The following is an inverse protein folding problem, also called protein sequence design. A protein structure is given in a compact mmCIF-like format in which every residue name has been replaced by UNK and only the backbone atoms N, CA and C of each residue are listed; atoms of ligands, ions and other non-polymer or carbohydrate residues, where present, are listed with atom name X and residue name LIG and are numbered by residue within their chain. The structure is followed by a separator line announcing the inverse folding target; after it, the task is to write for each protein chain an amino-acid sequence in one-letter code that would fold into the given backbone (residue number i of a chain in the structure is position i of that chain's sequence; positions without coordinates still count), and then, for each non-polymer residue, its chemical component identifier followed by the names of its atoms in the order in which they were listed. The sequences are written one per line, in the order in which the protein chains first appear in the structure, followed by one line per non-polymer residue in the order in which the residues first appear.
data_IF_917674937357
#
_entry.id   IF_917674937357
#
_cell.length_a   1.000
_cell.length_b   1.000
_cell.length_c   1.000
_cell.angle_alpha   90.00
_cell.angle_beta   90.00
_cell.angle_gamma   90.00
#
_symmetry.space_group_name_H-M   'P 1'
#
loop_
_entity.id
_entity.type
_entity.pdbx_description
1 polymer ?
#
# COMPACT_ATOMS: atom_id res chain seq x y z
N UNK A 1 -18.07 -3.81 -25.52
CA UNK A 1 -17.43 -3.57 -23.82
C UNK A 1 -18.10 -3.14 -23.43
N UNK A 2 -18.65 -2.60 -22.44
CA UNK A 2 -19.90 -1.96 -21.83
C UNK A 2 -19.73 -0.85 -21.34
N UNK A 3 -20.21 0.32 -21.50
CA UNK A 3 -20.02 1.92 -21.52
C UNK A 3 -20.05 2.33 -20.03
N UNK A 4 -21.16 1.73 -19.29
CA UNK A 4 -21.07 1.63 -17.82
C UNK A 4 -19.79 1.02 -16.93
N UNK A 5 -19.01 0.17 -17.57
CA UNK A 5 -17.87 -0.39 -16.72
C UNK A 5 -16.78 1.04 -17.46
N UNK A 6 -16.73 1.32 -18.60
CA UNK A 6 -15.96 2.21 -18.41
C UNK A 6 -15.62 3.65 -17.63
N UNK A 7 -16.98 3.85 -17.01
CA UNK A 7 -17.13 5.07 -16.37
C UNK A 7 -16.89 4.59 -15.01
N UNK A 8 -17.60 3.87 -14.38
CA UNK A 8 -17.00 3.17 -13.48
C UNK A 8 -15.22 3.31 -13.24
N UNK A 9 -14.34 2.55 -13.88
CA UNK A 9 -13.30 2.38 -14.25
C UNK A 9 -12.54 4.17 -14.25
N UNK A 10 -13.36 4.85 -14.83
CA UNK A 10 -12.69 6.34 -14.94
C UNK A 10 -12.85 6.95 -13.38
N UNK A 11 -13.94 6.38 -12.97
CA UNK A 11 -14.41 7.07 -11.26
C UNK A 11 -13.06 6.32 -10.65
N UNK A 12 -12.92 4.69 -10.11
CA UNK A 12 -11.91 4.56 -10.05
C UNK A 12 -10.41 5.16 -9.76
N UNK A 13 -10.17 5.39 -10.80
CA UNK A 13 -8.59 6.16 -11.30
C UNK A 13 -8.82 7.04 -10.63
N UNK A 14 -9.70 7.95 -10.74
CA UNK A 14 -10.13 9.41 -9.84
C UNK A 14 -9.96 9.22 -8.22
N UNK A 15 -10.90 8.39 -7.67
CA UNK A 15 -10.21 8.00 -6.34
C UNK A 15 -8.91 7.79 -5.76
N UNK A 16 -8.14 6.83 -6.96
CA UNK A 16 -6.82 6.63 -6.63
C UNK A 16 -5.62 8.02 -6.71
N UNK A 17 -6.05 8.59 -7.64
CA UNK A 17 -5.35 9.47 -8.13
C UNK A 17 -5.64 10.81 -6.61
N UNK A 18 -6.96 10.88 -6.23
CA UNK A 18 -7.05 11.97 -4.74
C UNK A 18 -6.52 11.47 -3.85
N UNK A 19 -6.59 9.80 -3.60
CA UNK A 19 -6.16 9.40 -2.51
C UNK A 19 -4.70 9.46 -2.34
N UNK A 20 -3.05 9.27 -3.65
CA UNK A 20 -2.38 9.58 -3.93
C UNK A 20 -1.67 10.66 -3.13
N UNK A 21 -2.86 12.12 -3.04
CA UNK A 21 -2.83 13.37 -3.35
C UNK A 21 -2.56 13.51 -1.78
N UNK A 22 -3.20 13.26 -1.19
CA UNK A 22 -3.94 13.13 0.03
C UNK A 22 -2.63 12.18 0.79
N UNK A 23 -1.95 11.25 0.89
CA UNK A 23 -1.62 10.09 1.29
C UNK A 23 0.14 10.95 0.91
N UNK A 24 0.59 11.14 0.04
CA UNK A 24 2.17 11.72 -0.42
C UNK A 24 2.45 12.59 1.02
N UNK A 25 1.76 13.31 0.92
CA UNK A 25 2.37 14.77 2.63
C UNK A 25 2.72 13.69 3.57
N UNK A 26 1.89 13.22 3.79
CA UNK A 26 2.06 12.31 4.99
C UNK A 26 2.76 11.13 5.03
N UNK A 27 3.32 10.78 4.39
CA UNK A 27 4.18 9.63 3.60
C UNK A 27 5.73 10.67 4.33
N UNK A 28 5.60 11.61 3.49
CA UNK A 28 6.93 12.11 3.72
C UNK A 28 7.06 13.07 5.29
N UNK A 29 5.85 13.30 5.57
CA UNK A 29 6.28 13.59 7.21
C UNK A 29 6.34 13.11 7.82
N UNK A 30 5.73 11.35 7.68
CA UNK A 30 6.60 10.34 8.73
C UNK A 30 7.50 9.88 8.14
N UNK A 31 7.78 9.96 6.97
CA UNK A 31 9.25 9.26 6.59
C UNK A 31 10.54 10.43 7.05
N UNK A 32 10.00 11.88 7.41
CA UNK A 32 11.32 12.86 7.44
C UNK A 32 11.41 12.87 9.12
N UNK A 33 10.55 12.04 9.97
CA UNK A 33 10.74 12.27 11.48
C UNK A 33 10.48 10.78 12.19
N UNK A 34 10.77 10.37 13.36
CA UNK A 34 10.60 9.19 13.64
C UNK A 34 9.04 8.82 14.56
N UNK A 35 8.03 8.13 13.96
CA UNK A 35 6.64 8.25 14.45
C UNK A 35 6.67 6.96 15.47
N UNK A 36 5.81 7.27 16.24
CA UNK A 36 5.32 6.17 17.34
C UNK A 36 4.64 4.77 16.59
N UNK A 37 4.50 3.51 17.00
CA UNK A 37 4.18 2.55 16.13
C UNK A 37 2.99 2.41 15.88
N UNK A 38 1.82 3.20 16.88
CA UNK A 38 0.50 3.35 16.68
C UNK A 38 -0.11 4.08 15.49
N UNK A 39 1.05 5.50 14.89
CA UNK A 39 1.07 6.28 14.33
C UNK A 39 1.19 5.28 12.84
N UNK A 40 2.52 5.30 13.12
CA UNK A 40 3.04 4.34 11.78
C UNK A 40 1.70 3.22 11.32
N UNK A 41 1.31 2.22 11.92
CA UNK A 41 0.40 1.32 11.58
C UNK A 41 -1.28 2.01 11.38
N UNK A 42 -1.24 3.36 11.61
CA UNK A 42 -2.54 3.94 11.31
C UNK A 42 -2.15 3.97 9.64
N UNK A 43 -1.03 4.82 9.46
CA UNK A 43 -1.18 5.36 8.21
C UNK A 43 -0.52 4.38 7.09
N UNK A 44 -0.20 2.97 7.31
CA UNK A 44 0.01 1.37 6.99
C UNK A 44 -1.66 0.81 6.42
N UNK A 45 -2.51 1.31 7.33
CA UNK A 45 -3.78 0.68 7.07
C UNK A 45 -4.42 1.72 6.17
N UNK A 46 -4.08 3.06 6.18
CA UNK A 46 -4.81 3.64 5.08
C UNK A 46 -4.23 3.57 3.73
N UNK A 47 -2.93 3.49 3.86
CA UNK A 47 -2.38 3.00 2.21
C UNK A 47 -2.56 1.68 1.82
N UNK A 48 -3.20 0.92 2.50
CA UNK A 48 -2.86 -0.58 2.64
C UNK A 48 -4.58 -1.05 1.45
N UNK A 49 -5.49 -0.44 2.04
CA UNK A 49 -6.82 0.06 1.38
C UNK A 49 -6.43 0.43 -0.43
N UNK A 50 -5.64 0.72 -0.32
CA UNK A 50 -5.25 1.77 -1.47
C UNK A 50 -4.26 0.91 -2.55
N UNK A 51 -3.41 -0.16 -1.60
CA UNK A 51 -1.91 -0.60 -2.55
C UNK A 51 -2.49 -1.03 -3.70
N UNK A 52 -3.25 -1.56 -4.09
CA UNK A 52 -3.58 -2.46 -5.66
C UNK A 52 -3.10 -1.15 -6.73
N UNK A 53 -3.08 0.36 -6.07
CA UNK A 53 -2.74 0.86 -7.24
C UNK A 53 -1.26 1.30 -7.11
N UNK A 54 -0.95 0.88 -8.28
CA UNK A 54 1.37 1.18 -8.08
C UNK A 54 1.46 2.07 -7.61
N UNK A 55 1.24 3.46 -7.69
CA UNK A 55 1.73 4.49 -7.25
C UNK A 55 1.45 4.78 -5.24
N UNK A 56 0.49 4.30 -4.92
CA UNK A 56 -0.13 3.88 -3.73
C UNK A 56 1.14 3.11 -3.08
N UNK A 57 1.24 1.81 -3.79
CA UNK A 57 2.10 0.80 -3.52
C UNK A 57 3.69 1.33 -2.95
N UNK A 58 3.95 2.51 -4.35
CA UNK A 58 5.21 3.02 -4.13
C UNK A 58 5.30 3.90 -2.42
N UNK A 59 4.03 4.30 -1.94
CA UNK A 59 4.19 4.80 -0.70
C UNK A 59 4.41 4.14 0.14
N UNK A 60 3.50 2.81 -0.07
CA UNK A 60 3.67 1.76 1.16
C UNK A 60 4.92 1.75 1.41
N UNK A 61 5.27 1.49 0.39
CA UNK A 61 6.85 0.29 0.71
C UNK A 61 8.04 1.38 1.19
N UNK A 62 7.75 2.67 0.66
CA UNK A 62 8.30 3.57 1.16
C UNK A 62 8.40 3.80 2.99
N UNK A 63 7.15 3.89 2.72
CA UNK A 63 7.34 3.93 4.65
C UNK A 63 7.82 2.29 5.10
N UNK A 64 7.46 1.49 4.29
CA UNK A 64 7.68 -0.06 5.39
C UNK A 64 9.40 -0.47 5.30
N UNK A 65 10.26 0.47 4.12
CA UNK A 65 11.60 0.38 4.06
C UNK A 65 11.91 1.55 5.19
N UNK A 66 11.14 2.59 5.05
CA UNK A 66 11.73 3.36 6.03
C UNK A 66 12.02 3.06 7.51
N UNK A 67 11.21 2.48 8.29
CA UNK A 67 10.66 1.52 9.31
C UNK A 67 11.13 0.48 9.48
N UNK A 68 11.40 -0.63 8.87
CA UNK A 68 12.24 -2.11 8.71
C UNK A 68 13.00 -2.23 9.97
N UNK A 69 13.99 -1.53 10.35
CA UNK A 69 14.97 -1.65 11.75
C UNK A 69 14.17 -1.31 12.63
N UNK A 70 13.00 -0.26 12.32
CA UNK A 70 12.92 0.51 13.66
C UNK A 70 11.80 -0.39 14.44
N UNK A 71 10.85 -1.10 13.41
CA UNK A 71 9.33 -1.45 14.13
C UNK A 71 9.59 -3.06 12.89
N UNK A 72 10.56 -4.07 13.00
CA UNK A 72 10.66 -4.97 12.29
C UNK A 72 9.68 -5.94 12.06
N UNK A 73 8.53 -6.01 13.26
CA UNK A 73 7.47 -6.71 13.79
C UNK A 73 6.44 -6.38 12.76
N UNK A 74 5.55 -5.13 13.06
CA UNK A 74 4.97 -4.10 12.59
C UNK A 74 5.05 -3.98 11.00
N UNK A 75 6.39 -3.92 10.67
CA UNK A 75 6.51 -4.22 9.32
C UNK A 75 6.21 -5.03 8.69
N UNK A 76 7.02 -6.44 9.00
CA UNK A 76 6.52 -7.91 9.00
C UNK A 76 5.15 -7.79 8.59
N UNK A 77 4.46 -7.66 9.54
CA UNK A 77 3.04 -7.68 9.65
C UNK A 77 2.23 -7.12 8.48
N UNK A 78 2.54 -6.06 8.42
CA UNK A 78 2.27 -5.33 6.87
C UNK A 78 2.31 -5.99 5.67
N UNK A 79 3.68 -6.09 5.49
CA UNK A 79 4.04 -6.75 4.15
C UNK A 79 3.19 -8.53 3.75
N UNK A 80 2.68 -8.90 5.26
CA UNK A 80 1.95 -10.27 4.96
C UNK A 80 0.50 -9.89 4.73
N UNK A 81 0.09 -8.48 5.56
CA UNK A 81 -1.46 -7.96 4.85
C UNK A 81 -1.26 -7.98 3.40
N UNK A 82 -0.05 -6.63 2.91
CA UNK A 82 -0.58 -6.74 1.53
C UNK A 82 -0.28 -8.15 0.41
N UNK A 83 0.44 -9.14 1.11
CA UNK A 83 0.52 -10.22 0.32
C UNK A 83 -0.58 -10.79 0.11
N UNK A 84 -1.43 -10.63 1.61
CA UNK A 84 -2.92 -11.96 1.60
C UNK A 84 -3.91 -10.79 0.36
N UNK A 85 -3.82 -9.91 1.04
CA UNK A 85 -4.70 -9.15 0.11
C UNK A 85 -4.70 -8.31 -1.61
N UNK A 86 -3.42 -8.91 -1.88
CA UNK A 86 -3.06 -8.21 -3.03
C UNK A 86 -2.40 -9.33 -3.88
N UNK A 87 -1.82 -9.93 -3.44
CA UNK A 87 -1.15 -10.93 -4.28
C UNK A 87 -2.16 -12.58 -4.76
N UNK A 88 -1.77 -12.94 -5.72
CA UNK A 88 -2.50 -13.96 -6.22
C UNK A 88 -1.93 -15.10 -5.41
N UNK A 89 -2.53 -16.04 -4.61
CA UNK A 89 -1.02 -17.98 -4.14
C UNK A 89 -1.17 -18.54 -4.74
N UNK A 90 -0.86 -18.02 -6.70
CA UNK A 90 -0.86 -19.36 -7.21
C UNK A 90 0.73 -18.61 -8.06
N UNK A 91 1.37 -17.18 -7.29
CA UNK A 91 2.63 -17.16 -7.90
C UNK A 91 3.98 -18.18 -7.21
N UNK A 92 3.60 -18.98 -6.63
CA UNK A 92 4.56 -19.68 -6.22
C UNK A 92 4.48 -21.75 -6.26
N UNK A 93 3.56 -22.02 -7.51
CA UNK A 93 4.12 -22.99 -8.09
C UNK A 93 5.56 -23.03 -9.09
N UNK A 94 6.61 -22.96 -8.65
CA UNK A 94 7.69 -23.45 -9.06
C UNK A 94 7.43 -25.05 -9.33
N UNK A 95 7.28 -25.34 -10.41
CA UNK A 95 7.61 -26.79 -10.76
C UNK A 95 8.72 -27.38 -10.68
N UNK A 96 8.54 -28.13 -9.78
CA UNK A 96 10.16 -28.84 -9.37
C UNK A 96 9.95 -30.38 -10.18
N UNK A 97 11.15 -30.32 -11.24
CA UNK A 97 11.16 -31.38 -11.73
C UNK A 97 12.02 -32.09 -11.57
#
# INVERSE_FOLDING_TARGET
MDERIYQITGRIVEIHQKAYEIYLPLVEDVCSRTVSEDELSHLLDYLLDFACDEKILELYKRVCRRYLYIYPGCIKLYIEAYREMWEDEGSYSVEDS
#
